data_IF_024857928244
#
_entry.id   IF_024857928244
#
_cell.length_a   1.000
_cell.length_b   1.000
_cell.length_c   1.000
_cell.angle_alpha   90.00
_cell.angle_beta   90.00
_cell.angle_gamma   90.00
#
_symmetry.space_group_name_H-M   'P 1'
#
loop_
_entity.id
_entity.type
_entity.pdbx_description
1 polymer ?
#
# COMPACT_ATOMS: atom_id res chain seq x y z
N UNK A 1 105.97 -44.88 -11.02
CA UNK A 1 106.29 -43.42 -10.20
C UNK A 1 105.61 -42.57 -11.51
N UNK A 2 104.03 -42.80 -11.08
CA UNK A 2 103.20 -42.17 -12.85
C UNK A 2 101.94 -42.39 -11.85
N UNK A 3 101.40 -41.95 -10.82
CA UNK A 3 99.94 -42.59 -10.59
C UNK A 3 99.35 -41.65 -9.79
N UNK A 4 99.54 -40.81 -9.19
CA UNK A 4 99.37 -39.66 -8.34
C UNK A 4 99.03 -38.03 -8.44
N UNK A 5 99.25 -37.32 -9.68
CA UNK A 5 99.04 -36.41 -10.50
C UNK A 5 97.89 -36.15 -10.99
N UNK A 6 97.41 -37.02 -11.53
CA UNK A 6 96.10 -37.43 -12.44
C UNK A 6 94.15 -37.21 -11.91
N UNK A 7 94.32 -36.97 -10.42
CA UNK A 7 93.04 -37.13 -9.10
C UNK A 7 92.80 -35.19 -8.74
N UNK A 8 93.72 -33.98 -9.41
CA UNK A 8 93.29 -33.30 -8.50
C UNK A 8 92.21 -32.65 -9.88
N UNK A 9 92.94 -32.70 -11.25
CA UNK A 9 92.44 -31.96 -12.72
C UNK A 9 90.30 -32.89 -12.28
N UNK A 10 90.41 -33.66 -11.94
CA UNK A 10 88.92 -34.37 -11.96
C UNK A 10 87.82 -33.44 -11.11
N UNK A 11 88.54 -33.48 -9.78
CA UNK A 11 87.75 -32.47 -8.83
C UNK A 11 87.06 -31.22 -9.18
N UNK A 12 87.97 -30.53 -9.92
CA UNK A 12 87.81 -29.19 -10.10
C UNK A 12 86.45 -29.33 -11.27
N UNK A 13 86.65 -29.75 -12.26
CA UNK A 13 85.88 -29.67 -13.42
C UNK A 13 84.28 -30.00 -12.87
N UNK A 14 84.48 -30.47 -11.61
CA UNK A 14 83.00 -31.18 -11.17
C UNK A 14 82.32 -29.88 -9.86
N UNK A 15 82.82 -29.70 -9.39
CA UNK A 15 82.57 -28.14 -8.50
C UNK A 15 82.54 -27.00 -9.96
N UNK A 16 83.16 -27.08 -10.46
CA UNK A 16 82.82 -25.71 -11.85
C UNK A 16 81.31 -26.29 -12.24
N UNK A 17 80.59 -27.33 -12.73
CA UNK A 17 79.68 -27.67 -13.03
C UNK A 17 78.43 -27.47 -12.47
N UNK A 18 78.68 -27.62 -11.02
CA UNK A 18 77.71 -27.57 -9.98
C UNK A 18 77.09 -26.12 -9.32
N UNK A 19 78.54 -24.98 -9.71
CA UNK A 19 78.38 -23.86 -10.09
C UNK A 19 77.25 -22.80 -10.96
N UNK A 20 77.59 -23.64 -11.98
CA UNK A 20 76.89 -23.26 -13.04
C UNK A 20 75.28 -23.72 -13.04
N UNK A 21 75.33 -24.91 -12.26
CA UNK A 21 73.59 -25.33 -12.36
C UNK A 21 72.85 -24.37 -11.31
N UNK A 22 73.80 -24.34 -10.05
CA UNK A 22 73.21 -23.19 -9.00
C UNK A 22 72.75 -22.10 -9.72
N UNK A 23 74.10 -21.65 -10.19
CA UNK A 23 73.46 -20.04 -11.32
C UNK A 23 72.25 -20.30 -11.75
N UNK A 24 72.18 -21.73 -12.73
CA UNK A 24 70.41 -21.29 -14.04
C UNK A 24 69.72 -21.27 -12.95
N UNK A 25 69.91 -22.24 -11.81
CA UNK A 25 68.55 -22.60 -10.71
C UNK A 25 68.13 -20.78 -10.06
N UNK A 26 69.52 -20.34 -9.77
CA UNK A 26 68.70 -19.22 -9.07
C UNK A 26 67.80 -18.53 -10.13
N UNK A 27 68.49 -17.73 -11.28
CA UNK A 27 68.25 -17.15 -12.34
C UNK A 27 66.37 -17.75 -12.36
N UNK A 28 66.57 -19.32 -13.00
CA UNK A 28 65.22 -19.72 -12.98
C UNK A 28 63.80 -19.30 -11.49
N UNK A 29 64.46 -19.45 -10.44
CA UNK A 29 63.86 -19.20 -9.45
C UNK A 29 63.66 -17.42 -9.30
N UNK A 30 64.48 -16.95 -9.87
CA UNK A 30 63.86 -15.33 -10.10
C UNK A 30 63.08 -14.92 -10.78
N UNK A 31 63.24 -15.44 -12.10
CA UNK A 31 62.02 -15.54 -12.67
C UNK A 31 60.42 -16.12 -11.86
N UNK A 32 60.61 -17.17 -11.37
CA UNK A 32 59.23 -17.61 -10.89
C UNK A 32 58.45 -16.64 -9.61
N UNK A 33 59.84 -16.19 -9.15
CA UNK A 33 59.42 -14.97 -7.89
C UNK A 33 58.68 -14.14 -8.46
N UNK A 34 59.05 -13.18 -9.33
CA UNK A 34 58.73 -12.06 -10.00
C UNK A 34 57.06 -12.66 -10.55
N UNK A 35 56.98 -13.68 -11.42
CA UNK A 35 55.91 -14.17 -11.62
C UNK A 35 54.07 -14.61 -10.69
N UNK A 36 55.21 -14.87 -9.63
CA UNK A 36 54.18 -15.29 -8.39
C UNK A 36 54.00 -14.05 -7.15
N UNK A 37 54.91 -13.07 -7.43
CA UNK A 37 54.78 -12.18 -7.10
C UNK A 37 53.83 -11.00 -8.35
N UNK A 38 53.46 -11.23 -9.54
CA UNK A 38 52.58 -10.25 -10.58
C UNK A 38 51.15 -10.67 -9.83
N UNK A 39 51.02 -12.07 -10.04
CA UNK A 39 49.88 -12.82 -9.25
C UNK A 39 49.21 -11.92 -7.89
N UNK A 40 50.46 -11.87 -6.57
CA UNK A 40 49.87 -11.56 -5.56
C UNK A 40 49.73 -9.95 -5.60
N UNK A 41 50.08 -9.17 -6.46
CA UNK A 41 49.93 -8.05 -6.63
C UNK A 41 48.04 -7.76 -7.65
N UNK A 42 48.08 -8.57 -8.36
CA UNK A 42 46.91 -8.64 -9.20
C UNK A 42 45.57 -9.02 -7.87
N UNK A 43 45.45 -10.16 -7.06
CA UNK A 43 44.72 -10.74 -6.16
C UNK A 43 45.05 -9.79 -5.14
N UNK A 44 46.04 -8.66 -4.72
CA UNK A 44 46.04 -7.57 -3.47
C UNK A 44 44.60 -6.58 -4.28
N UNK A 45 44.89 -5.97 -5.38
CA UNK A 45 43.79 -5.20 -6.06
C UNK A 45 41.98 -5.77 -5.85
N UNK A 46 41.93 -7.24 -6.10
CA UNK A 46 40.97 -7.86 -6.11
C UNK A 46 40.07 -7.90 -4.75
N UNK A 47 41.24 -7.91 -3.66
CA UNK A 47 41.08 -7.82 -1.99
C UNK A 47 40.38 -6.55 -1.92
N UNK A 48 41.39 -5.18 -2.56
CA UNK A 48 40.82 -3.41 -2.02
C UNK A 48 39.31 -3.72 -3.01
N UNK A 49 39.20 -3.96 -3.93
CA UNK A 49 37.69 -4.38 -4.67
C UNK A 49 36.83 -4.41 -3.92
N UNK A 50 36.75 -5.52 -3.05
CA UNK A 50 35.97 -6.67 -2.75
C UNK A 50 35.97 -5.87 -0.68
N UNK A 51 37.26 -5.05 -0.48
CA UNK A 51 36.47 -4.26 0.56
C UNK A 51 35.53 -3.17 0.18
N UNK A 52 35.91 -2.30 -0.72
CA UNK A 52 34.25 -0.90 -1.65
C UNK A 52 33.16 -1.86 -1.56
N UNK A 53 33.16 -3.22 -1.99
CA UNK A 53 32.09 -3.93 -1.86
C UNK A 53 31.01 -4.34 -0.74
N UNK A 54 32.13 -5.15 0.16
CA UNK A 54 31.19 -4.54 1.45
C UNK A 54 30.38 -3.70 1.81
N UNK A 55 31.40 -2.57 1.61
CA UNK A 55 30.98 -1.14 2.07
C UNK A 55 29.74 -1.03 1.82
N UNK A 56 29.45 -0.93 0.84
CA UNK A 56 29.07 -1.19 -0.80
C UNK A 56 27.43 -1.71 -0.03
N UNK A 57 27.17 -2.87 -0.18
CA UNK A 57 26.54 -4.00 0.66
C UNK A 57 26.00 -3.44 2.25
N UNK A 58 27.34 -2.72 2.77
CA UNK A 58 26.00 -2.39 4.04
C UNK A 58 25.32 -1.27 4.11
N UNK A 59 26.26 -0.48 3.22
CA UNK A 59 25.02 0.97 2.90
C UNK A 59 23.69 0.44 2.70
N UNK A 60 23.76 -0.46 1.45
CA UNK A 60 22.47 -1.05 0.99
C UNK A 60 21.55 -2.09 1.52
N UNK A 61 21.70 -2.69 3.07
CA UNK A 61 21.35 -3.23 3.80
C UNK A 61 20.69 -2.14 4.98
N UNK A 62 21.49 -1.31 5.02
CA UNK A 62 21.03 -0.02 5.99
C UNK A 62 19.80 0.66 5.04
N UNK A 63 19.79 1.09 3.75
CA UNK A 63 18.93 1.17 3.07
C UNK A 63 17.31 0.77 3.20
N UNK A 64 17.70 -0.47 2.97
CA UNK A 64 16.60 -1.77 2.70
C UNK A 64 16.05 -1.71 4.29
N UNK A 65 16.94 -1.77 5.36
CA UNK A 65 16.09 -1.71 7.36
C UNK A 65 15.55 -0.49 7.14
N UNK A 66 16.12 0.96 6.57
CA UNK A 66 14.77 2.15 6.48
C UNK A 66 13.78 1.98 6.07
N UNK A 67 14.15 1.19 5.08
CA UNK A 67 12.56 1.36 4.01
C UNK A 67 11.65 0.64 4.47
N UNK A 68 12.01 -0.51 4.97
CA UNK A 68 11.53 -1.70 6.06
C UNK A 68 10.67 -1.17 7.18
N UNK A 69 11.33 -0.20 7.96
CA UNK A 69 10.73 0.59 8.96
C UNK A 69 9.94 1.66 8.33
N UNK A 70 9.93 2.22 7.60
CA UNK A 70 8.81 3.00 7.01
C UNK A 70 7.32 2.21 6.30
N UNK A 71 7.93 0.60 6.01
CA UNK A 71 6.56 -0.22 5.28
C UNK A 71 6.04 -0.40 6.52
N UNK A 72 6.40 -0.77 7.56
CA UNK A 72 6.04 -1.05 9.31
C UNK A 72 5.35 0.04 9.82
N UNK A 73 6.00 1.19 9.91
CA UNK A 73 4.96 2.53 9.95
C UNK A 73 3.88 2.49 9.65
N UNK A 74 3.97 2.68 8.15
CA UNK A 74 2.35 2.62 7.42
C UNK A 74 2.10 1.05 7.61
N UNK A 75 1.98 0.17 7.87
CA UNK A 75 1.23 -1.10 8.53
C UNK A 75 0.30 -0.70 9.46
N UNK A 76 0.92 -0.15 10.59
CA UNK A 76 0.31 0.31 11.82
C UNK A 76 -0.57 1.66 11.72
N UNK A 77 -0.29 2.75 10.65
CA UNK A 77 -1.27 3.51 10.47
C UNK A 77 -2.93 3.03 9.96
N UNK A 78 -2.54 2.10 9.16
CA UNK A 78 -3.51 1.18 7.86
C UNK A 78 -4.61 0.74 8.92
N UNK A 79 -3.47 -0.21 10.35
CA UNK A 79 -4.29 -0.40 11.17
C UNK A 79 -5.58 0.53 11.93
N UNK A 80 -4.81 1.78 12.24
CA UNK A 80 -5.81 2.57 13.16
C UNK A 80 -6.55 3.25 12.29
N UNK A 81 -6.45 3.40 10.98
CA UNK A 81 -7.68 3.73 10.10
C UNK A 81 -8.48 2.47 9.48
N UNK A 82 -7.94 1.86 9.51
CA UNK A 82 -9.00 0.11 9.20
C UNK A 82 -9.89 -0.04 10.90
N UNK A 83 -9.42 0.00 12.16
CA UNK A 83 -10.15 0.15 13.46
C UNK A 83 -11.17 1.09 13.27
N UNK A 84 -10.51 2.54 12.79
CA UNK A 84 -11.79 3.81 13.29
C UNK A 84 -12.97 3.01 12.19
N UNK A 85 -12.54 3.09 10.73
CA UNK A 85 -13.49 2.54 9.64
C UNK A 85 -14.37 1.41 10.34
N UNK A 86 -13.93 0.46 10.89
CA UNK A 86 -14.78 -0.62 11.61
C UNK A 86 -15.88 -0.21 12.30
N UNK A 87 -15.68 1.04 12.92
CA UNK A 87 -16.11 1.35 13.84
C UNK A 87 -17.36 2.36 13.42
N UNK A 88 -16.83 3.09 12.69
CA UNK A 88 -18.11 3.91 11.31
C UNK A 88 -18.76 2.90 10.65
N UNK A 89 -18.52 1.64 10.20
CA UNK A 89 -19.49 0.89 9.84
C UNK A 89 -20.40 0.17 10.47
N UNK A 90 -20.28 -0.08 12.12
CA UNK A 90 -20.91 -0.15 13.07
C UNK A 90 -21.94 0.55 13.26
N UNK A 91 -21.49 1.79 13.59
CA UNK A 91 -22.26 3.22 13.63
C UNK A 91 -23.51 2.74 12.42
N UNK A 92 -23.29 2.89 11.27
CA UNK A 92 -23.78 2.66 9.86
C UNK A 92 -25.08 1.66 10.34
N UNK A 93 -24.44 0.58 10.25
CA UNK A 93 -25.38 -0.58 10.53
C UNK A 93 -26.61 0.02 11.48
N UNK A 94 -26.43 0.25 12.76
CA UNK A 94 -27.25 0.97 14.05
C UNK A 94 -28.19 1.90 12.99
N UNK A 95 -27.78 2.57 12.44
CA UNK A 95 -28.60 3.78 11.67
C UNK A 95 -29.02 3.42 11.01
N UNK A 96 -28.65 2.22 10.11
CA UNK A 96 -29.63 1.57 9.18
C UNK A 96 -31.09 0.80 9.95
N UNK A 97 -30.53 0.16 10.80
CA UNK A 97 -31.43 -0.69 11.33
C UNK A 97 -32.47 0.39 12.06
N UNK A 98 -31.91 1.52 13.07
CA UNK A 98 -33.05 2.39 13.51
C UNK A 98 -33.65 3.00 12.33
N UNK A 99 -33.26 3.33 11.22
CA UNK A 99 -34.22 4.11 9.93
C UNK A 99 -34.80 2.97 9.16
N UNK A 100 -34.95 1.79 9.04
CA UNK A 100 -35.92 0.57 8.48
C UNK A 100 -36.91 0.17 9.83
N UNK A 101 -36.03 0.31 10.79
CA UNK A 101 -37.74 0.61 12.18
C UNK A 101 -39.00 2.03 11.73
N UNK A 102 -38.37 2.98 11.71
CA UNK A 102 -38.53 3.95 11.60
C UNK A 102 -39.44 4.21 10.30
N UNK A 103 -39.19 3.78 9.11
CA UNK A 103 -40.10 3.65 7.72
C UNK A 103 -41.19 2.57 8.33
N UNK A 104 -40.93 1.73 8.74
CA UNK A 104 -41.88 0.29 9.16
C UNK A 104 -42.87 1.02 9.95
N UNK A 105 -42.30 1.99 11.33
CA UNK A 105 -44.04 2.56 11.83
C UNK A 105 -44.51 3.61 11.07
N UNK A 106 -43.49 3.86 10.35
CA UNK A 106 -44.38 5.11 8.82
C UNK A 106 -45.48 4.39 8.31
N UNK A 107 -45.01 2.91 7.86
CA UNK A 107 -46.23 2.82 6.79
C UNK A 107 -47.24 2.05 7.87
N UNK A 108 -47.05 1.37 8.85
CA UNK A 108 -48.20 1.34 9.84
C UNK A 108 -49.33 2.35 10.15
N UNK A 109 -48.80 3.49 10.52
CA UNK A 109 -48.50 4.73 11.11
C UNK A 109 -50.11 5.40 9.87
N UNK A 110 -49.64 4.87 8.20
CA UNK A 110 -50.47 5.53 7.10
C UNK A 110 -51.28 4.42 7.21
N UNK A 111 -51.24 3.24 7.21
CA UNK A 111 -52.60 2.01 7.72
C UNK A 111 -53.42 2.02 8.39
N UNK A 112 -52.76 2.79 9.97
CA UNK A 112 -54.05 3.09 10.44
C UNK A 112 -54.97 4.41 10.20
N UNK A 113 -54.71 5.04 9.67
CA UNK A 113 -54.99 6.82 8.70
C UNK A 113 -56.05 6.03 7.73
N UNK A 114 -55.65 5.18 6.86
CA UNK A 114 -56.79 4.49 5.86
C UNK A 114 -57.67 4.00 6.73
N UNK A 115 -57.11 3.16 7.79
CA UNK A 115 -58.75 2.87 8.21
C UNK A 115 -59.44 3.53 8.77
N UNK A 116 -59.16 5.09 9.57
CA UNK A 116 -59.82 6.26 10.03
C UNK A 116 -60.68 6.84 9.22
N UNK A 117 -59.77 7.17 7.86
CA UNK A 117 -60.80 7.89 6.54
C UNK A 117 -62.20 6.59 5.80
N UNK A 118 -61.67 5.46 5.95
CA UNK A 118 -62.67 4.28 5.69
C UNK A 118 -63.70 5.11 6.35
N UNK A 119 -64.00 4.49 8.02
CA UNK A 119 -64.93 4.79 8.61
C UNK A 119 -65.61 6.33 8.39
N UNK A 120 -64.46 7.53 8.55
CA UNK A 120 -65.10 8.42 8.28
C UNK A 120 -65.74 8.45 6.90
N UNK A 121 -65.35 8.08 6.04
CA UNK A 121 -66.38 7.98 4.38
C UNK A 121 -67.56 7.13 4.43
N UNK A 122 -67.73 6.25 5.36
CA UNK A 122 -68.77 5.34 5.89
C UNK A 122 -69.59 6.19 6.64
N UNK A 123 -68.92 7.19 7.89
CA UNK A 123 -70.43 7.93 8.88
C UNK A 123 -70.38 9.10 7.02
N UNK A 124 -69.75 9.91 6.48
CA UNK A 124 -70.25 11.10 5.47
C UNK A 124 -71.42 10.23 4.70
N UNK A 125 -71.21 9.20 4.13
CA UNK A 125 -72.16 8.33 3.43
C UNK A 125 -73.51 8.23 4.56
N UNK A 126 -73.51 8.05 5.39
CA UNK A 126 -74.90 8.04 6.16
C UNK A 126 -75.58 9.30 6.56
N UNK A 127 -74.78 10.46 6.69
CA UNK A 127 -74.87 11.57 7.00
C UNK A 127 -75.77 12.08 6.00
N UNK A 128 -75.03 11.70 4.75
CA UNK A 128 -76.01 11.96 3.68
C UNK A 128 -77.01 11.31 3.39
N UNK A 129 -77.39 10.45 3.31
CA UNK A 129 -78.93 9.74 3.53
C UNK A 129 -79.41 10.28 4.13
N UNK A 130 -79.40 10.51 5.23
CA UNK A 130 -80.21 11.35 6.36
C UNK A 130 -80.80 12.65 5.83
N UNK A 131 -79.39 13.38 5.53
CA UNK A 131 -80.08 14.73 5.12
C UNK A 131 -80.93 14.73 3.91
N UNK A 132 -80.95 13.62 2.99
CA UNK A 132 -81.84 13.74 2.09
C UNK A 132 -82.83 13.08 2.35
N UNK A 133 -83.01 12.16 3.09
CA UNK A 133 -84.43 11.71 3.80
C UNK A 133 -85.08 13.41 4.44
N UNK A 134 -84.19 14.30 4.98
CA UNK A 134 -84.97 15.44 5.82
C UNK A 134 -85.56 16.15 4.62
N UNK A 135 -84.41 16.47 3.95
CA UNK A 135 -84.66 17.40 2.41
C UNK A 135 -85.69 16.84 1.94
N UNK A 136 -86.56 15.31 1.67
CA UNK A 136 -87.64 15.34 1.03
C UNK A 136 -89.14 15.48 1.82
N UNK A 137 -88.55 15.13 3.16
CA UNK A 137 -89.70 15.67 4.61
C UNK A 137 -89.78 17.11 3.90
N UNK A 138 -88.94 17.38 4.28
CA UNK A 138 -89.04 19.16 4.11
C UNK A 138 -89.97 19.50 3.02
N UNK A 139 -89.88 18.96 1.78
CA UNK A 139 -90.78 19.16 0.41
C UNK A 139 -92.04 18.76 0.58
N UNK A 140 -92.26 17.97 1.19
CA UNK A 140 -93.24 17.45 1.55
C UNK A 140 -94.57 17.88 2.56
N UNK A 141 -93.60 18.41 4.07
CA UNK A 141 -94.16 19.33 4.23
C UNK A 141 -94.53 20.83 3.73
N UNK A 142 -93.77 21.13 2.95
CA UNK A 142 -93.73 22.69 2.55
C UNK A 142 -94.96 22.15 1.43
N UNK A 143 -95.34 20.98 0.53
CA UNK A 143 -96.57 21.39 0.00
C UNK A 143 -97.83 20.82 0.36
N UNK A 144 -97.83 20.21 1.53
CA UNK A 144 -98.98 20.03 2.74
C UNK A 144 -99.14 21.34 2.98
N UNK A 145 -98.47 22.32 3.91
CA UNK A 145 -98.66 23.54 4.04
C UNK A 145 -99.00 24.64 3.14
N UNK A 146 -98.62 24.43 1.92
CA UNK A 146 -99.09 25.20 0.89
C UNK A 146 -100.62 24.74 0.64
N UNK A 147 -101.14 23.80 0.74
CA UNK A 147 -102.22 23.17 0.36
C UNK A 147 -103.61 23.47 1.65
N UNK A 148 -102.60 23.31 2.85
CA UNK A 148 -103.36 23.92 4.02
C UNK A 148 -103.70 25.21 3.89
N UNK A 149 -102.61 25.91 3.64
CA UNK A 149 -102.57 27.56 3.44
C UNK A 149 -104.02 28.05 2.31
N UNK A 150 -104.35 27.06 1.32
CA UNK A 150 -104.80 27.06 0.11
C UNK A 150 -106.32 26.99 0.52
N UNK A 151 -106.45 25.82 1.29
CA UNK A 151 -108.11 26.04 2.09
C UNK A 151 -108.35 26.77 2.92
N UNK A 152 -107.30 26.91 3.90
CA UNK A 152 -107.67 28.32 5.01
C UNK A 152 -107.89 29.62 4.31
N UNK A 153 -107.44 29.98 2.90
CA UNK A 153 -107.99 30.66 1.97
C UNK A 153 -109.39 30.85 1.62
N UNK A 154 -109.71 29.34 1.23
CA UNK A 154 -110.85 29.08 0.94
C UNK A 154 -111.84 28.87 1.61
N UNK A 155 -111.70 28.92 3.06
CA UNK A 155 -112.74 28.82 4.47
C UNK A 155 -113.07 30.26 4.65
N UNK A 156 -112.37 31.82 3.95
CA UNK A 156 -112.94 33.25 4.26
C UNK A 156 -112.11 33.07 5.39
N UNK A 157 -113.26 34.15 6.68
CA UNK A 157 -112.91 34.36 7.72
C UNK A 157 -112.51 33.01 9.05
N UNK A 158 -113.38 32.45 8.40
CA UNK A 158 -113.47 31.05 9.51
C UNK A 158 -111.47 30.59 9.38
N UNK A 159 -111.04 30.63 8.51
CA UNK A 159 -110.20 30.10 7.88
C UNK A 159 -108.61 30.73 8.57
N UNK A 160 -108.60 32.20 8.89
CA UNK A 160 -107.62 32.93 9.45
C UNK A 160 -106.53 32.61 9.95
N UNK A 161 -107.11 31.90 11.17
CA UNK A 161 -105.88 31.13 11.98
C UNK A 161 -105.17 30.23 11.72
N UNK A 162 -105.56 29.36 11.08
CA UNK A 162 -105.35 28.63 10.23
C UNK A 162 -104.04 28.74 8.84
N UNK A 163 -104.54 29.81 8.29
CA UNK A 163 -103.94 29.99 7.48
C UNK A 163 -102.72 31.25 7.91
N UNK A 164 -102.30 31.26 9.37
CA UNK A 164 -101.48 31.86 9.89
C UNK A 164 -100.56 30.76 10.13
N UNK A 165 -100.53 29.76 10.88
CA UNK A 165 -99.85 27.93 10.87
C UNK A 165 -99.57 28.12 9.78
N UNK A 166 -100.35 27.72 8.88
CA UNK A 166 -100.07 27.13 7.33
C UNK A 166 -98.88 28.06 6.74
N UNK A 167 -98.87 29.01 7.04
CA UNK A 167 -97.36 30.38 6.23
C UNK A 167 -96.11 29.84 7.43
N UNK A 168 -96.75 29.57 8.83
CA UNK A 168 -95.38 29.76 9.33
C UNK A 168 -94.52 27.96 9.63
N UNK A 169 -95.42 27.17 9.22
CA UNK A 169 -94.92 25.50 8.96
C UNK A 169 -94.36 25.71 7.11
N UNK A 170 -95.02 26.25 6.03
CA UNK A 170 -94.32 26.37 5.02
C UNK A 170 -92.94 27.21 5.34
N UNK A 171 -92.85 28.29 6.15
CA UNK A 171 -91.74 28.81 6.27
C UNK A 171 -90.58 28.06 6.77
N UNK A 172 -90.86 27.21 8.41
CA UNK A 172 -90.05 26.31 8.64
C UNK A 172 -89.78 25.00 7.93
N UNK A 173 -90.14 24.65 6.96
CA UNK A 173 -90.44 23.54 5.83
C UNK A 173 -89.46 24.20 4.86
N UNK A 174 -89.22 25.86 4.08
CA UNK A 174 -88.45 26.02 3.61
C UNK A 174 -86.82 26.34 3.95
N UNK A 175 -87.13 26.64 5.13
CA UNK A 175 -85.72 26.78 6.57
C UNK A 175 -85.33 25.39 6.39
N UNK A 176 -85.81 24.12 6.66
CA UNK A 176 -85.39 23.39 6.65
C UNK A 176 -85.07 22.45 5.40
N UNK A 177 -85.08 22.85 4.24
CA UNK A 177 -84.80 22.46 2.82
C UNK A 177 -83.77 23.07 2.52
N UNK A 178 -83.62 24.89 2.92
CA UNK A 178 -82.04 25.44 2.58
C UNK A 178 -81.17 24.79 3.94
N UNK A 179 -81.28 24.38 4.87
CA UNK A 179 -80.46 23.88 6.01
C UNK A 179 -79.83 22.20 5.66
N UNK A 180 -80.73 21.54 5.36
CA UNK A 180 -79.97 20.44 4.54
C UNK A 180 -79.44 20.54 3.33
N UNK A 181 -79.85 21.11 2.25
CA UNK A 181 -79.04 21.65 1.50
C UNK A 181 -77.31 22.40 1.63
N UNK A 182 -77.45 23.27 2.54
CA UNK A 182 -75.82 23.62 3.17
C UNK A 182 -75.04 22.21 4.06
N UNK A 183 -75.81 21.32 4.31
CA UNK A 183 -75.59 20.09 5.14
C UNK A 183 -74.82 19.03 3.78
N UNK A 184 -75.69 18.97 2.57
CA UNK A 184 -75.47 18.11 1.53
C UNK A 184 -74.24 18.89 0.73
N UNK A 185 -74.19 20.25 0.19
CA UNK A 185 -72.53 20.90 -0.10
C UNK A 185 -71.49 20.69 0.90
N UNK A 186 -71.77 20.58 2.33
CA UNK A 186 -70.41 20.61 3.31
C UNK A 186 -70.46 19.09 2.96
N UNK A 187 -70.87 18.18 3.18
CA UNK A 187 -70.84 16.64 3.19
C UNK A 187 -69.84 16.41 1.50
N UNK A 188 -70.01 17.10 0.87
CA UNK A 188 -69.79 16.83 -0.46
C UNK A 188 -68.23 17.41 -0.52
N UNK A 189 -67.59 18.66 0.38
CA UNK A 189 -66.41 18.83 0.81
C UNK A 189 -65.69 18.38 1.47
N UNK A 190 -66.32 17.28 2.28
CA UNK A 190 -65.87 16.16 3.16
C UNK A 190 -65.52 15.40 2.63
N UNK A 191 -66.50 14.93 1.48
CA UNK A 191 -65.55 13.65 1.02
C UNK A 191 -64.79 13.45 0.14
N UNK A 192 -64.97 14.82 -1.15
CA UNK A 192 -63.48 15.47 -1.58
C UNK A 192 -62.40 15.63 -1.14
N UNK A 193 -61.95 15.93 0.41
CA UNK A 193 -61.26 16.27 1.09
C UNK A 193 -60.48 14.95 1.32
N UNK A 194 -61.74 13.93 1.98
CA UNK A 194 -61.44 12.63 2.24
C UNK A 194 -60.98 11.51 1.19
N UNK A 195 -61.17 11.93 -0.07
CA UNK A 195 -60.64 11.13 -1.49
C UNK A 195 -58.97 11.49 -1.75
N UNK A 196 -58.68 12.54 -1.67
CA UNK A 196 -57.72 13.75 -1.21
C UNK A 196 -56.50 13.02 -0.44
N UNK A 197 -57.42 12.74 0.41
CA UNK A 197 -56.33 12.01 1.98
C UNK A 197 -55.99 10.20 1.27
N UNK A 198 -56.98 10.30 1.52
CA UNK A 198 -56.72 8.68 0.66
C UNK A 198 -55.68 8.62 -0.61
N UNK A 199 -55.86 9.25 -1.55
CA UNK A 199 -54.64 9.48 -2.77
C UNK A 199 -53.24 10.19 -2.07
N UNK A 200 -53.09 10.59 -1.19
CA UNK A 200 -51.88 11.78 -0.27
C UNK A 200 -51.20 10.25 0.64
N UNK A 201 -52.13 9.05 1.21
CA UNK A 201 -51.63 8.08 1.59
C UNK A 201 -51.66 7.05 1.01
N UNK A 202 -51.86 6.87 -0.13
CA UNK A 202 -51.31 5.77 -0.96
C UNK A 202 -49.82 6.15 -1.34
N UNK A 203 -49.56 7.44 -1.90
CA UNK A 203 -48.28 8.47 -2.41
C UNK A 203 -47.76 7.87 -1.21
N UNK A 204 -48.04 8.23 -0.12
CA UNK A 204 -46.57 8.49 0.91
C UNK A 204 -46.25 6.73 1.16
N UNK A 205 -47.67 5.68 1.03
CA UNK A 205 -47.22 4.06 1.41
C UNK A 205 -45.99 3.66 0.58
N UNK A 206 -46.35 4.20 -1.24
CA UNK A 206 -45.17 4.23 -1.87
C UNK A 206 -43.68 5.05 -1.62
N UNK A 207 -43.82 5.95 -1.41
CA UNK A 207 -42.43 6.26 -0.74
C UNK A 207 -41.89 6.05 -0.21
N UNK A 208 -42.66 5.55 1.33
CA UNK A 208 -42.04 4.66 2.43
C UNK A 208 -41.27 3.45 1.66
N UNK A 209 -41.90 2.65 0.73
CA UNK A 209 -41.37 1.70 0.22
C UNK A 209 -39.97 1.89 -0.75
N UNK A 210 -39.99 2.97 -1.37
CA UNK A 210 -38.81 2.86 -1.97
C UNK A 210 -37.84 3.47 -1.50
N UNK A 211 -38.06 3.86 -0.36
CA UNK A 211 -36.92 4.89 0.85
C UNK A 211 -36.50 2.98 1.56
N UNK A 212 -37.21 2.37 2.10
CA UNK A 212 -36.82 1.36 2.14
C UNK A 212 -36.23 0.31 1.77
N UNK A 213 -36.11 0.39 0.34
CA UNK A 213 -35.44 -0.57 -0.76
C UNK A 213 -34.18 0.46 -0.98
N UNK A 214 -34.10 1.57 -0.91
CA UNK A 214 -32.55 2.32 -0.62
C UNK A 214 -32.10 2.15 0.24
N UNK A 215 -32.58 2.25 1.69
CA UNK A 215 -31.84 1.72 3.12
C UNK A 215 -31.50 0.31 2.97
N UNK A 216 -32.18 -0.74 2.18
CA UNK A 216 -31.64 -2.21 2.24
C UNK A 216 -30.56 -2.34 1.10
N UNK A 217 -29.99 -1.09 0.10
CA UNK A 217 -29.18 -1.74 -0.82
C UNK A 217 -28.01 -0.64 -0.12
N UNK A 218 -28.11 0.21 0.82
CA UNK A 218 -27.04 1.25 1.15
C UNK A 218 -27.05 0.07 2.30
N UNK A 219 -27.51 -0.88 3.36
CA UNK A 219 -27.21 -2.04 3.84
C UNK A 219 -26.37 -2.69 3.62
N UNK A 220 -26.23 -3.28 1.92
CA UNK A 220 -25.69 -4.24 1.45
C UNK A 220 -24.18 -3.58 1.27
N UNK A 221 -24.09 -2.48 0.86
CA UNK A 221 -22.82 -1.55 0.57
C UNK A 221 -22.24 -1.26 1.71
N UNK A 222 -22.77 -0.95 3.05
CA UNK A 222 -22.28 -0.89 4.06
C UNK A 222 -21.58 -2.43 4.91
N UNK A 223 -22.07 -3.17 4.08
CA UNK A 223 -21.72 -4.54 4.91
C UNK A 223 -20.81 -5.26 3.83
N UNK A 224 -20.47 -4.98 2.80
CA UNK A 224 -19.19 -5.36 1.68
C UNK A 224 -18.36 -4.05 1.95
N UNK A 225 -18.50 -3.31 2.61
CA UNK A 225 -17.63 -2.36 3.14
C UNK A 225 -16.49 -2.88 4.50
N UNK A 226 -18.13 -3.10 5.51
CA UNK A 226 -17.27 -3.84 6.78
C UNK A 226 -15.86 -5.10 6.04
N UNK A 227 -16.25 -6.38 5.12
CA UNK A 227 -15.71 -6.70 4.51
C UNK A 227 -14.40 -6.62 4.26
N UNK A 228 -14.19 -5.37 3.53
CA UNK A 228 -13.37 -4.85 2.52
C UNK A 228 -12.28 -3.97 4.01
N UNK A 229 -12.56 -3.95 4.81
CA UNK A 229 -11.56 -3.20 6.29
C UNK A 229 -11.17 -4.45 6.97
N UNK A 230 -12.18 -5.53 7.06
CA UNK A 230 -11.50 -6.56 7.40
C UNK A 230 -10.46 -7.55 6.75
N UNK A 231 -10.48 -7.29 5.64
CA UNK A 231 -9.29 -7.84 4.75
C UNK A 231 -8.04 -7.27 4.73
N UNK A 232 -8.59 -5.17 4.68
CA UNK A 232 -7.56 -4.74 4.92
C UNK A 232 -6.53 -4.54 6.09
N UNK A 233 -7.28 -4.74 7.37
CA UNK A 233 -6.57 -5.31 8.69
C UNK A 233 -5.64 -6.68 8.76
N UNK A 234 -6.41 -7.70 7.94
CA UNK A 234 -5.81 -9.01 8.05
C UNK A 234 -4.41 -9.13 6.93
N UNK A 235 -4.33 -7.72 5.66
CA UNK A 235 -2.90 -7.49 4.92
C UNK A 235 -2.28 -6.90 5.56
N UNK A 236 -2.88 -5.50 6.74
CA UNK A 236 -2.22 -4.81 7.61
C UNK A 236 -0.66 -5.82 8.38
N UNK A 237 -1.46 -6.74 9.02
CA UNK A 237 -1.01 -7.84 9.74
C UNK A 237 0.07 -8.68 9.26
N UNK A 238 -0.27 -9.32 7.98
CA UNK A 238 0.91 -9.92 7.37
C UNK A 238 2.13 -8.93 7.08
N UNK A 239 1.76 -7.91 5.97
CA UNK A 239 2.87 -6.80 6.32
C UNK A 239 3.64 -6.51 7.50
N UNK A 240 3.40 -6.31 8.76
CA UNK A 240 3.77 -6.22 9.86
C UNK A 240 4.60 -7.50 9.81
N UNK A 241 4.33 -8.31 10.04
CA UNK A 241 5.23 -10.00 10.18
C UNK A 241 5.75 -10.32 9.01
N UNK A 242 5.95 -9.98 7.66
CA UNK A 242 6.99 -9.91 7.07
C UNK A 242 8.04 -8.38 7.10
N UNK A 243 7.64 -7.57 7.52
CA UNK A 243 8.89 -6.63 7.79
C UNK A 243 9.51 -7.17 9.16
N UNK A 244 8.64 -7.63 10.50
CA UNK A 244 9.59 -8.66 11.30
C UNK A 244 11.15 -9.61 10.47
N UNK A 245 10.23 -10.66 9.14
CA UNK A 245 10.95 -11.35 8.42
C UNK A 245 12.10 -10.49 7.94
N UNK A 246 12.08 -9.20 7.45
CA UNK A 246 12.98 -8.33 6.74
C UNK A 246 13.59 -8.02 7.54
N UNK A 247 13.38 -7.35 8.87
CA UNK A 247 14.42 -7.07 9.90
C UNK A 247 15.51 -7.94 9.84
N UNK A 248 14.84 -9.23 10.70
CA UNK A 248 15.78 -10.47 10.79
C UNK A 248 17.15 -10.70 9.81
N UNK A 249 16.37 -11.08 8.94
CA UNK A 249 17.47 -11.45 7.34
C UNK A 249 18.30 -10.05 6.54
N UNK A 250 17.82 -8.82 7.26
CA UNK A 250 18.84 -7.59 7.07
C UNK A 250 20.20 -7.62 8.17
N UNK A 251 19.40 -7.98 9.80
CA UNK A 251 20.67 -7.86 10.63
C UNK A 251 21.23 -9.18 10.36
N UNK A 252 21.09 -10.51 9.84
CA UNK A 252 22.13 -11.84 9.93
C UNK A 252 22.81 -10.88 8.24
N UNK A 253 22.05 -11.00 7.43
CA UNK A 253 22.86 -10.23 6.52
C UNK A 253 24.24 -9.09 6.64
N UNK A 254 24.01 -7.98 7.25
CA UNK A 254 24.91 -6.92 7.84
C UNK A 254 25.97 -7.49 8.45
N UNK A 255 25.73 -8.91 9.70
CA UNK A 255 26.56 -10.22 10.50
C UNK A 255 27.45 -10.66 9.17
N UNK A 256 27.09 -11.10 8.63
CA UNK A 256 27.76 -11.99 7.18
C UNK A 256 28.76 -11.13 6.87
N UNK A 257 28.44 -10.08 5.86
CA UNK A 257 28.78 -8.56 5.58
C UNK A 257 30.18 -8.05 6.42
N UNK A 258 29.81 -8.20 8.05
CA UNK A 258 31.22 -7.70 8.75
C UNK A 258 31.85 -8.93 8.61
N UNK A 259 31.62 -9.82 8.48
CA UNK A 259 32.93 -11.78 8.96
C UNK A 259 33.82 -11.28 7.44
N UNK A 260 32.70 -11.09 6.34
CA UNK A 260 33.35 -11.03 5.11
C UNK A 260 34.54 -10.07 5.16
N UNK A 261 34.23 -8.62 5.79
CA UNK A 261 35.34 -7.64 5.68
C UNK A 261 36.08 -7.46 6.29
N UNK A 262 35.91 -8.31 7.52
CA UNK A 262 37.09 -8.86 8.45
C UNK A 262 38.24 -10.01 7.55
N UNK A 263 37.69 -11.15 6.93
CA UNK A 263 38.53 -11.58 6.14
C UNK A 263 39.30 -11.33 4.78
N UNK A 264 38.37 -10.20 4.51
CA UNK A 264 38.83 -9.08 3.55
C UNK A 264 40.31 -8.46 3.61
N UNK A 265 39.89 -7.60 5.29
CA UNK A 265 41.38 -7.47 6.14
C UNK A 265 42.60 -8.21 6.24
N UNK A 266 41.87 -9.20 7.11
CA UNK A 266 43.03 -10.22 6.73
C UNK A 266 44.04 -11.06 6.17
N UNK A 267 43.03 -11.30 4.31
CA UNK A 267 43.82 -11.09 3.42
C UNK A 267 44.69 -10.30 2.79
N UNK A 268 44.36 -9.14 3.07
CA UNK A 268 45.10 -7.46 2.44
C UNK A 268 46.45 -8.01 3.35
N UNK A 269 46.71 -7.98 4.93
CA UNK A 269 48.05 -8.41 5.71
C UNK A 269 48.26 -9.43 5.25
N UNK A 270 48.06 -10.56 4.96
CA UNK A 270 48.70 -12.32 4.31
C UNK A 270 49.18 -11.77 2.93
N UNK A 271 48.62 -10.89 1.79
CA UNK A 271 49.25 -10.47 0.73
C UNK A 271 50.42 -9.31 0.84
N UNK A 272 50.25 -8.53 1.79
CA UNK A 272 51.42 -7.73 2.34
C UNK A 272 52.65 -8.34 2.91
N UNK A 273 52.57 -9.70 3.60
CA UNK A 273 53.30 -9.99 4.46
C UNK A 273 53.99 -11.24 3.04
N UNK A 274 52.91 -11.69 2.49
CA UNK A 274 53.83 -12.84 1.35
C UNK A 274 54.76 -11.67 0.05
N UNK A 275 54.25 -10.61 -0.31
CA UNK A 275 54.85 -9.38 -1.13
C UNK A 275 56.41 -9.49 -0.67
N UNK A 276 56.16 -9.15 0.90
CA UNK A 276 57.96 -9.17 1.60
C UNK A 276 58.57 -10.55 1.60
N UNK A 277 58.28 -11.27 1.53
CA UNK A 277 58.68 -12.77 1.81
C UNK A 277 59.33 -13.06 0.35
N UNK A 278 58.55 -12.44 -0.99
CA UNK A 278 58.65 -12.46 -2.40
C UNK A 278 59.94 -11.81 -2.66
N UNK A 279 59.79 -10.71 -2.03
CA UNK A 279 61.25 -9.66 -2.48
C UNK A 279 62.29 -10.03 -1.36
N UNK A 280 62.08 -10.43 -0.23
CA UNK A 280 63.38 -11.26 0.50
C UNK A 280 63.82 -12.42 -0.30
N UNK A 281 63.26 -13.25 -0.58
CA UNK A 281 63.35 -14.48 -1.75
C UNK A 281 64.22 -14.28 -2.83
N UNK A 282 64.04 -12.85 -3.57
CA UNK A 282 64.07 -12.05 -4.47
C UNK A 282 65.60 -11.89 -4.33
N UNK A 283 65.88 -11.34 -3.12
CA UNK A 283 66.78 -10.88 -2.64
C UNK A 283 68.33 -11.81 -2.73
N UNK A 284 67.48 -12.92 -2.50
CA UNK A 284 68.42 -14.17 -2.34
C UNK A 284 68.66 -14.72 -3.10
N UNK A 285 68.04 -14.78 -4.14
CA UNK A 285 68.28 -15.29 -5.49
C UNK A 285 69.36 -14.40 -6.40
N UNK A 286 69.21 -13.68 -6.14
CA UNK A 286 70.21 -12.08 -7.40
C UNK A 286 71.45 -12.18 -6.24
N UNK A 287 71.52 -12.55 -5.10
CA UNK A 287 72.71 -12.50 -4.20
C UNK A 287 73.35 -14.09 -4.85
N UNK A 288 72.88 -15.32 -4.79
CA UNK A 288 73.22 -16.59 -5.26
C UNK A 288 73.53 -16.31 -6.65
N UNK A 289 73.20 -15.47 -7.29
CA UNK A 289 73.69 -15.07 -9.20
C UNK A 289 74.87 -14.28 -8.90
N UNK A 290 74.78 -13.43 -8.14
CA UNK A 290 76.47 -12.54 -7.74
C UNK A 290 77.27 -13.52 -7.14
N UNK A 291 76.88 -14.29 -6.09
CA UNK A 291 77.75 -15.04 -5.51
C UNK A 291 78.85 -16.36 -6.25
N UNK A 292 77.87 -16.79 -7.14
CA UNK A 292 78.14 -17.86 -8.58
C UNK A 292 79.07 -17.09 -9.53
N UNK A 293 78.71 -15.77 -9.98
CA UNK A 293 79.48 -14.67 -10.72
C UNK A 293 80.66 -14.36 -10.18
N UNK A 294 81.19 -14.07 -9.09
CA UNK A 294 82.16 -13.94 -8.53
C UNK A 294 82.81 -15.27 -8.30
N UNK A 295 82.88 -16.46 -8.37
CA UNK A 295 83.37 -18.00 -8.14
C UNK A 295 84.41 -17.82 -9.36
N UNK A 296 84.27 -16.77 -10.67
CA UNK A 296 84.72 -17.34 -12.00
C UNK A 296 84.42 -18.52 -12.40
N UNK A 297 82.93 -18.88 -12.63
CA UNK A 297 82.87 -20.52 -12.99
C UNK A 297 81.62 -19.90 -14.05
N UNK A 298 81.64 -20.70 -15.54
CA UNK A 298 81.01 -20.28 -16.70
C UNK A 298 79.58 -20.87 -15.83
N UNK A 299 78.65 -19.25 -16.20
CA UNK A 299 77.41 -19.16 -16.02
C UNK A 299 76.49 -19.04 -16.99
N UNK A 300 75.29 -19.30 -16.80
CA UNK A 300 74.56 -18.65 -18.25
C UNK A 300 74.81 -16.92 -18.41
N UNK A 301 75.45 -16.28 -17.05
CA UNK A 301 75.28 -14.61 -17.21
C UNK A 301 76.76 -14.44 -17.91
N UNK A 302 77.56 -15.41 -17.76
CA UNK A 302 78.86 -15.26 -18.03
C UNK A 302 79.04 -14.61 -19.29
N UNK A 303 78.48 -14.58 -20.89
CA UNK A 303 78.92 -13.88 -21.54
C UNK A 303 77.76 -12.29 -21.60
N UNK A 304 77.39 -12.32 -20.89
CA UNK A 304 76.75 -10.63 -20.52
C UNK A 304 77.64 -9.71 -19.34
N UNK A 305 78.31 -10.82 -18.62
CA UNK A 305 79.43 -10.33 -17.55
C UNK A 305 80.32 -9.44 -18.35
N UNK A 306 81.41 -10.67 -19.36
CA UNK A 306 82.18 -10.25 -20.33
C UNK A 306 81.99 -9.31 -21.30
N UNK A 307 80.53 -9.06 -21.89
CA UNK A 307 80.11 -8.06 -22.89
C UNK A 307 80.36 -6.77 -21.87
N UNK A 308 80.08 -6.46 -20.56
CA UNK A 308 79.59 -5.54 -20.33
C UNK A 308 81.29 -5.10 -19.63
N UNK A 309 82.15 -5.77 -19.07
CA UNK A 309 83.17 -5.75 -18.47
C UNK A 309 83.81 -4.84 -20.01
N UNK A 310 84.10 -5.70 -20.81
CA UNK A 310 84.64 -4.84 -22.02
C UNK A 310 83.83 -3.88 -22.85
N UNK A 311 82.72 -3.39 -22.67
CA UNK A 311 81.90 -2.09 -22.63
C UNK A 311 82.49 -0.96 -21.43
N UNK A 312 82.46 -1.60 -20.25
CA UNK A 312 83.52 -0.74 -19.32
C UNK A 312 84.73 -0.25 -19.58
N UNK A 313 85.48 -1.19 -19.82
CA UNK A 313 86.92 -1.48 -20.30
C UNK A 313 87.05 -0.56 -21.47
N UNK A 314 86.01 -0.28 -22.33
CA UNK A 314 86.38 0.70 -23.07
C UNK A 314 86.07 2.31 -23.05
N UNK A 315 84.95 2.13 -22.17
CA UNK A 315 84.31 3.30 -22.02
C UNK A 315 84.83 3.97 -20.74
N UNK A 316 86.00 3.10 -19.97
CA UNK A 316 86.99 3.70 -19.35
C UNK A 316 88.30 4.12 -19.72
N UNK A 317 88.86 3.48 -20.65
CA UNK A 317 89.94 3.74 -21.70
C UNK A 317 89.69 5.28 -22.68
N UNK A 318 88.24 5.74 -23.03
CA UNK A 318 87.62 6.56 -23.61
C UNK A 318 87.69 7.88 -22.70
N UNK A 319 87.55 7.73 -21.27
CA UNK A 319 87.57 8.52 -20.14
C UNK A 319 88.77 9.00 -19.89
N UNK A 320 89.69 8.28 -19.71
CA UNK A 320 91.27 8.70 -19.41
C UNK A 320 91.57 9.09 -20.24
N UNK A 321 91.46 8.64 -21.99
CA UNK A 321 92.04 9.98 -22.84
C UNK A 321 91.42 11.20 -22.95
N UNK A 322 90.06 11.40 -22.66
CA UNK A 322 89.50 12.58 -21.97
C UNK A 322 90.38 13.53 -20.89
N UNK A 323 90.20 12.76 -19.92
CA UNK A 323 90.91 13.54 -18.94
C UNK A 323 92.15 13.51 -19.14
N UNK A 324 93.19 12.67 -19.46
CA UNK A 324 94.98 13.06 -20.08
C UNK A 324 94.75 14.59 -21.18
N UNK A 325 93.70 14.36 -22.03
CA UNK A 325 93.58 15.80 -23.32
C UNK A 325 93.41 17.44 -22.39
N UNK A 326 92.40 17.22 -21.21
CA UNK A 326 91.83 18.02 -20.34
C UNK A 326 93.23 18.38 -19.39
N UNK A 327 93.68 17.91 -18.36
CA UNK A 327 94.91 18.02 -17.86
C UNK A 327 96.17 18.34 -18.63
N UNK A 328 96.22 18.09 -19.80
CA UNK A 328 97.18 18.52 -20.57
C UNK A 328 97.19 20.44 -21.45
N UNK A 329 95.99 20.95 -20.74
CA UNK A 329 95.26 22.25 -20.86
C UNK A 329 95.60 23.24 -19.48
#
# INVERSE_FOLDING_TARGET
MTGFFNRRRRRSGGTLSVVGDIAAQAGKLGIEICDVSGHIEEVATRVERQADVCQTLRQSAAATLAGNHRIAAAAREMRTVTAQAAGDVETSQQTLEASLSDIHGLVEGVTVIESQIGALRAALSHVSRVSEEISLIARQTHLLALNAAIEAARAGEFGKSFAVVAAEVKTLSAKTAQATGQIETTLTQLTEQTERLITEGAENTARAQRVREGTRMIGDVVHSTGHAIMQLNAEANQIATLSGEIEEQCNAFESQVLDIATDVEHSGENFVQAKNRLGNLLGVSENLIELTAATGAATADTPFIEAVEQAAAKAGKLFEAAVARASCR
#
